data_IF_279276316932
#
_entry.id   IF_279276316932
#
_cell.length_a   1.000
_cell.length_b   1.000
_cell.length_c   1.000
_cell.angle_alpha   90.00
_cell.angle_beta   90.00
_cell.angle_gamma   90.00
#
_symmetry.space_group_name_H-M   'P 1'
#
loop_
_entity.id
_entity.type
_entity.pdbx_description
1 polymer ?
#
# COMPACT_ATOMS: atom_id res chain seq x y z
N UNK A 1 -0.73 -13.59 1.10
CA UNK A 1 0.50 -12.38 0.94
C UNK A 1 1.62 -12.95 1.51
N UNK A 2 2.48 -12.65 0.33
CA UNK A 2 4.07 -12.87 0.59
C UNK A 2 4.62 -11.75 0.14
N UNK A 3 6.03 -11.62 1.32
CA UNK A 3 6.69 -10.50 1.00
C UNK A 3 6.95 -9.62 -0.68
N UNK A 4 7.04 -11.23 -1.78
CA UNK A 4 7.04 -11.25 -2.98
C UNK A 4 5.92 -10.01 -3.71
N UNK A 5 5.25 -10.20 -2.65
CA UNK A 5 3.64 -9.44 -3.90
C UNK A 5 4.19 -8.08 -3.31
N UNK A 6 5.03 -7.37 -3.34
CA UNK A 6 5.48 -5.73 -2.80
C UNK A 6 7.16 -6.27 -3.71
N UNK A 7 6.97 -5.14 -4.61
CA UNK A 7 8.13 -5.16 -5.60
C UNK A 7 8.79 -3.48 -5.40
N UNK A 8 8.21 -2.74 -5.51
CA UNK A 8 8.87 -1.60 -4.77
C UNK A 8 8.58 -0.40 -3.71
N UNK A 9 9.58 0.33 -3.21
CA UNK A 9 8.56 1.08 -2.23
C UNK A 9 9.46 2.28 -2.43
N UNK A 10 8.98 3.51 -2.37
CA UNK A 10 9.71 4.59 -2.61
C UNK A 10 9.09 5.37 -0.93
N UNK A 11 10.03 6.10 -0.79
CA UNK A 11 9.63 6.89 1.03
C UNK A 11 10.28 8.71 0.28
N UNK A 12 9.32 9.36 0.30
CA UNK A 12 9.23 10.62 0.82
C UNK A 12 8.69 11.51 1.42
N UNK A 13 9.38 12.58 2.22
CA UNK A 13 8.53 13.27 3.50
C UNK A 13 7.72 13.20 3.44
N UNK A 14 6.44 13.40 2.57
CA UNK A 14 5.11 13.35 2.95
C UNK A 14 4.30 12.89 2.49
N UNK A 15 4.65 11.60 1.65
CA UNK A 15 3.80 10.36 0.94
C UNK A 15 4.88 9.45 0.61
N UNK A 16 4.11 8.38 0.30
CA UNK A 16 5.17 7.04 -0.29
C UNK A 16 4.54 6.65 -0.90
N UNK A 17 5.28 5.40 -1.96
CA UNK A 17 4.71 4.61 -2.99
C UNK A 17 4.82 3.38 -2.54
N UNK A 18 4.10 2.75 -2.95
CA UNK A 18 4.04 1.16 -2.65
C UNK A 18 3.97 0.05 -4.02
N UNK A 19 5.02 -0.56 -4.98
CA UNK A 19 4.13 -1.35 -6.13
C UNK A 19 3.82 -2.62 -5.25
N UNK A 20 2.66 -3.12 -5.76
CA UNK A 20 2.21 -4.69 -5.09
C UNK A 20 1.81 -4.95 -6.75
N UNK A 21 1.76 -6.52 -6.70
CA UNK A 21 1.45 -7.37 -7.65
C UNK A 21 -0.22 -7.14 -7.82
N UNK A 22 -0.32 -7.49 -9.39
CA UNK A 22 -1.38 -7.19 -9.87
C UNK A 22 -2.44 -8.54 -8.79
N UNK A 23 -2.23 -9.55 -9.03
CA UNK A 23 -3.12 -10.09 -7.67
C UNK A 23 -3.30 -9.95 -6.82
N UNK A 24 -2.91 -8.86 -5.74
CA UNK A 24 -2.92 -9.09 -4.45
C UNK A 24 -3.50 -7.36 -4.74
N UNK A 25 -3.51 -6.61 -5.35
CA UNK A 25 -3.73 -5.38 -5.49
C UNK A 25 -5.33 -4.85 -4.96
N UNK A 26 -6.12 -5.63 -5.71
CA UNK A 26 -8.04 -5.90 -5.51
C UNK A 26 -8.29 -5.68 -4.10
N UNK A 27 -7.17 -7.08 -3.32
CA UNK A 27 -7.56 -7.12 -2.24
C UNK A 27 -7.03 -5.79 -1.26
N UNK A 28 -5.75 -5.82 -1.49
CA UNK A 28 -4.70 -4.84 -0.89
C UNK A 28 -5.35 -3.45 -0.07
N UNK A 29 -5.65 -2.81 -1.34
CA UNK A 29 -6.33 -1.36 -1.53
C UNK A 29 -7.35 -1.09 -0.49
N UNK A 30 -8.48 -1.71 -0.46
CA UNK A 30 -9.48 -1.99 0.92
C UNK A 30 -8.62 -1.66 1.94
N UNK A 31 -8.14 -2.87 1.88
CA UNK A 31 -7.90 -3.22 3.59
C UNK A 31 -6.90 -2.20 4.33
N UNK A 32 -5.78 -1.53 3.36
CA UNK A 32 -5.02 -0.99 3.63
C UNK A 32 -5.82 0.99 4.04
N UNK A 33 -7.10 0.85 3.15
CA UNK A 33 -7.88 2.19 3.14
C UNK A 33 -8.69 1.78 5.01
N UNK A 34 -9.18 0.83 5.08
CA UNK A 34 -9.71 0.98 6.57
C UNK A 34 -8.69 0.42 7.46
N UNK A 35 -7.66 -0.27 7.06
CA UNK A 35 -6.60 -0.44 8.04
C UNK A 35 -5.85 1.02 8.81
N UNK A 36 -5.11 0.17 9.57
CA UNK A 36 -3.52 1.30 10.51
C UNK A 36 -2.43 1.28 9.78
N UNK A 37 -1.40 2.18 9.60
CA UNK A 37 -0.48 1.85 9.40
C UNK A 37 0.58 2.42 10.41
N UNK A 38 1.53 1.42 11.09
CA UNK A 38 1.90 2.05 12.67
C UNK A 38 0.83 2.46 13.24
N UNK A 39 -0.12 2.26 14.01
CA UNK A 39 -1.05 2.76 14.77
C UNK A 39 -1.73 4.19 14.21
N UNK A 40 -1.88 4.49 12.80
CA UNK A 40 -2.32 5.59 12.29
C UNK A 40 -3.17 5.39 10.89
N UNK A 41 -4.26 5.96 10.98
CA UNK A 41 -4.99 5.88 10.11
C UNK A 41 -4.21 6.61 8.35
N UNK A 42 -4.19 6.44 7.64
CA UNK A 42 -3.31 7.13 6.38
C UNK A 42 -4.22 7.11 5.07
N UNK A 43 -4.55 8.26 4.37
CA UNK A 43 -5.22 8.18 3.20
C UNK A 43 -4.14 7.82 2.04
N UNK A 44 -4.78 6.44 1.57
CA UNK A 44 -4.30 5.05 0.89
C UNK A 44 -5.24 5.38 -0.45
N UNK A 45 -4.49 5.82 -1.62
CA UNK A 45 -4.96 6.14 -2.78
C UNK A 45 -4.30 5.00 -4.33
N UNK A 46 -4.92 4.80 -5.06
CA UNK A 46 -3.99 3.52 -5.96
C UNK A 46 -3.83 4.67 -7.05
N UNK A 47 -2.73 4.88 -7.14
CA UNK A 47 -2.21 5.82 -8.54
C UNK A 47 -1.66 5.07 -9.56
N UNK A 48 -2.09 5.78 -10.87
CA UNK A 48 -1.60 5.01 -11.74
C UNK A 48 -0.47 5.32 -12.63
#
# INVERSE_FOLDING_TARGET
MAASDADKIEIHDRHGFFAVSKRVAKMTLPRLREGHIKGRKHRIERVR
#
